data_IF_112517727397
#
_entry.id   IF_112517727397
#
_cell.length_a   1.000
_cell.length_b   1.000
_cell.length_c   1.000
_cell.angle_alpha   90.00
_cell.angle_beta   90.00
_cell.angle_gamma   90.00
#
_symmetry.space_group_name_H-M   'P 1'
#
loop_
_entity.id
_entity.type
_entity.pdbx_description
1 polymer ?
#
# COMPACT_ATOMS: atom_id res chain seq x y z
N UNK A 1 43.24 -2.71 4.35
CA UNK A 1 42.31 -3.04 3.75
C UNK A 1 41.33 -3.79 4.50
N UNK A 2 40.23 -3.09 3.24
CA UNK A 2 38.95 -3.39 4.45
C UNK A 2 37.91 -2.20 4.78
N UNK A 3 37.81 -1.95 3.34
CA UNK A 3 36.54 -0.96 3.72
C UNK A 3 35.05 -1.53 3.96
N UNK A 4 34.60 -1.30 4.93
CA UNK A 4 32.60 -1.76 4.99
C UNK A 4 32.13 -1.58 3.65
N UNK A 5 31.26 -2.39 3.65
CA UNK A 5 30.02 -1.92 2.35
C UNK A 5 29.42 -1.02 2.94
N UNK A 6 29.78 0.32 2.04
CA UNK A 6 28.75 1.62 2.68
C UNK A 6 27.52 0.94 2.49
N UNK A 7 26.42 1.28 2.64
CA UNK A 7 24.58 0.24 2.49
C UNK A 7 24.07 1.54 1.05
N UNK A 8 25.13 2.31 0.49
CA UNK A 8 24.85 3.33 -0.35
C UNK A 8 24.88 2.24 -1.79
N UNK A 9 25.51 1.26 -1.88
CA UNK A 9 25.54 0.61 -3.09
C UNK A 9 24.77 -0.63 -3.46
N UNK A 10 23.60 -0.61 -2.00
CA UNK A 10 22.88 -1.80 -2.27
C UNK A 10 21.54 -1.29 -2.94
N UNK A 11 21.77 0.30 -3.11
CA UNK A 11 20.17 1.21 -3.74
C UNK A 11 20.14 1.20 -5.31
N UNK A 12 20.49 -0.51 -5.83
CA UNK A 12 19.92 -0.36 -6.88
C UNK A 12 18.47 -0.02 -7.18
N UNK A 13 17.69 0.52 -7.21
CA UNK A 13 16.54 0.97 -7.61
C UNK A 13 15.35 0.39 -7.09
N UNK A 14 15.30 1.24 -5.51
CA UNK A 14 13.99 0.53 -4.55
C UNK A 14 13.17 2.54 -5.19
N UNK A 15 11.92 1.81 -5.12
CA UNK A 15 10.73 2.53 -6.29
C UNK A 15 9.90 2.82 -5.01
N UNK A 16 9.78 4.52 -4.46
CA UNK A 16 8.74 4.31 -3.50
C UNK A 16 7.33 4.58 -4.11
N UNK A 17 6.49 4.04 -3.81
CA UNK A 17 5.10 4.14 -4.13
C UNK A 17 4.80 5.53 -4.00
N UNK A 18 4.10 6.45 -4.86
CA UNK A 18 3.40 7.71 -4.75
C UNK A 18 2.14 7.67 -3.83
N UNK A 19 1.85 8.36 -2.76
CA UNK A 19 0.50 8.05 -2.07
C UNK A 19 -0.45 8.43 -3.18
N UNK A 20 -1.85 8.15 -2.77
CA UNK A 20 -2.95 8.22 -3.60
C UNK A 20 -4.14 8.56 -2.66
N UNK A 21 -4.61 10.08 -2.87
CA UNK A 21 -5.56 10.40 -1.64
C UNK A 21 -7.06 9.89 -2.25
N UNK A 22 -7.02 9.51 -3.59
CA UNK A 22 -8.48 9.44 -4.17
C UNK A 22 -9.74 8.62 -3.32
N UNK A 23 -9.09 7.89 -2.57
CA UNK A 23 -10.00 6.73 -1.91
C UNK A 23 -10.27 7.29 -0.50
N UNK A 24 -9.49 7.92 0.51
CA UNK A 24 -9.74 8.98 1.37
C UNK A 24 -10.59 10.13 1.11
N UNK A 25 -10.43 10.67 0.10
CA UNK A 25 -11.48 11.73 -0.51
C UNK A 25 -12.84 11.34 -0.80
N UNK A 26 -12.73 10.52 -1.04
CA UNK A 26 -13.97 9.91 -1.94
C UNK A 26 -14.74 9.42 -0.80
N UNK A 27 -14.44 8.51 -0.12
CA UNK A 27 -14.66 8.43 1.16
C UNK A 27 -15.71 9.75 2.10
N UNK A 28 -14.37 10.85 2.19
CA UNK A 28 -15.46 11.95 3.08
C UNK A 28 -16.25 12.72 2.36
N UNK A 29 -16.25 12.68 1.05
CA UNK A 29 -17.62 13.28 -0.04
C UNK A 29 -18.82 12.20 0.18
N UNK A 30 -18.64 10.93 0.24
CA UNK A 30 -19.54 10.28 0.46
C UNK A 30 -20.23 10.13 1.98
N UNK A 31 -19.24 10.48 2.84
CA UNK A 31 -19.56 10.58 4.32
C UNK A 31 -20.45 11.84 4.66
N UNK A 32 -19.63 12.84 3.82
CA UNK A 32 -20.50 14.80 4.40
C UNK A 32 -21.92 13.99 3.55
N UNK A 33 -22.40 12.97 2.30
CA UNK A 33 -24.16 13.22 1.76
C UNK A 33 -24.47 12.49 2.34
N UNK A 34 -23.99 11.61 3.07
CA UNK A 34 -24.71 10.33 3.85
C UNK A 34 -24.96 10.67 5.21
N UNK A 35 -23.94 11.80 5.81
CA UNK A 35 -24.47 12.60 6.77
C UNK A 35 -25.93 13.84 6.65
N UNK A 36 -25.79 14.43 5.88
CA UNK A 36 -26.88 15.28 5.43
C UNK A 36 -28.35 14.14 5.09
N UNK A 37 -28.48 12.77 5.22
CA UNK A 37 -29.64 12.06 5.16
C UNK A 37 -29.49 10.95 6.57
N UNK A 38 -28.52 10.92 7.24
CA UNK A 38 -28.68 10.12 8.59
C UNK A 38 -27.04 10.19 8.69
N UNK A 39 -27.17 11.37 9.88
CA UNK A 39 -25.99 11.46 10.42
C UNK A 39 -24.86 10.60 11.00
N UNK A 40 -25.57 9.56 12.12
CA UNK A 40 -24.37 8.53 12.68
C UNK A 40 -23.92 7.76 11.24
N UNK A 41 -24.67 7.33 10.10
CA UNK A 41 -24.01 6.71 9.07
C UNK A 41 -22.66 7.70 8.45
N UNK A 42 -23.22 8.66 8.39
CA UNK A 42 -22.41 9.89 7.63
C UNK A 42 -20.90 10.32 8.47
N UNK A 43 -21.36 10.17 9.78
CA UNK A 43 -20.03 9.96 10.88
C UNK A 43 -19.02 8.51 11.12
N UNK A 44 -19.71 7.73 10.97
CA UNK A 44 -18.85 6.32 11.00
C UNK A 44 -17.98 6.43 9.70
N UNK A 45 -18.57 6.66 8.61
CA UNK A 45 -17.74 6.78 7.37
C UNK A 45 -16.79 7.55 7.20
N UNK A 46 -17.09 8.57 7.90
CA UNK A 46 -16.16 9.63 7.90
C UNK A 46 -14.73 9.47 8.94
N UNK A 47 -15.18 9.59 9.99
CA UNK A 47 -14.26 8.45 10.89
C UNK A 47 -13.20 7.58 9.90
N UNK A 48 -13.78 6.53 9.28
CA UNK A 48 -13.39 5.81 8.51
C UNK A 48 -12.27 6.64 6.98
N UNK A 49 -12.60 7.63 6.88
CA UNK A 49 -12.73 8.35 6.07
C UNK A 49 -11.07 9.31 6.17
N UNK A 50 -11.22 9.71 7.05
CA UNK A 50 -10.11 10.21 8.24
C UNK A 50 -9.24 8.95 8.33
N UNK A 51 -9.05 8.53 9.25
CA UNK A 51 -8.39 7.36 9.10
C UNK A 51 -7.24 6.80 8.21
N UNK A 52 -8.33 6.92 6.73
CA UNK A 52 -7.54 6.36 5.72
C UNK A 52 -6.81 7.15 5.23
N UNK A 53 -6.86 8.96 5.22
CA UNK A 53 -6.22 9.80 5.17
C UNK A 53 -5.21 10.29 5.95
N UNK A 54 -5.21 9.85 6.76
CA UNK A 54 -3.88 10.23 8.02
C UNK A 54 -3.19 8.80 7.48
N UNK A 55 -3.27 7.37 7.49
CA UNK A 55 -2.71 6.62 7.16
C UNK A 55 -2.01 6.59 5.86
N UNK A 56 -3.00 7.38 4.55
CA UNK A 56 -1.70 7.44 3.40
C UNK A 56 -1.12 8.98 3.38
N UNK A 57 -1.24 9.83 4.56
CA UNK A 57 -0.33 10.39 4.51
C UNK A 57 0.64 10.10 5.53
N UNK A 58 0.99 8.83 6.58
CA UNK A 58 1.88 8.75 7.15
C UNK A 58 3.04 7.33 6.60
N UNK A 59 1.89 6.41 5.95
CA UNK A 59 2.42 5.15 5.45
C UNK A 59 2.98 5.02 4.09
N UNK A 60 4.72 4.64 3.64
CA UNK A 60 5.18 4.49 2.71
C UNK A 60 4.84 2.95 2.45
N UNK A 61 4.98 2.83 0.84
CA UNK A 61 5.53 1.20 0.59
C UNK A 61 6.39 1.48 -0.41
N UNK A 62 7.92 0.67 -0.46
CA UNK A 62 8.95 0.81 -1.06
C UNK A 62 8.77 -0.27 -1.38
N UNK A 63 8.96 -0.37 -2.88
CA UNK A 63 9.68 -2.31 -4.04
C UNK A 63 11.07 -1.94 -3.78
N UNK A 64 11.76 -2.54 -3.13
CA UNK A 64 13.14 -2.78 -3.45
C UNK A 64 13.32 -4.07 -4.45
N UNK A 65 14.70 -4.88 -4.84
CA UNK A 65 15.59 -6.03 -5.13
C UNK A 65 14.64 -7.53 -4.36
N UNK A 66 14.45 -7.30 -3.42
CA UNK A 66 14.24 -8.57 -2.77
C UNK A 66 13.02 -8.28 -1.80
N UNK A 67 12.12 -7.42 -1.83
CA UNK A 67 10.87 -7.16 -0.84
C UNK A 67 9.97 -6.17 -0.64
N UNK A 68 8.80 -5.98 -0.74
CA UNK A 68 8.41 -4.77 -0.07
C UNK A 68 8.17 -4.20 1.40
N UNK A 69 9.15 -3.25 1.86
CA UNK A 69 8.88 -2.64 2.61
C UNK A 69 7.90 -1.49 3.19
N UNK A 70 7.75 -1.66 3.63
CA UNK A 70 6.66 -0.75 4.49
C UNK A 70 7.07 0.35 5.91
N UNK A 71 7.14 1.45 5.51
CA UNK A 71 7.62 2.72 6.12
C UNK A 71 6.28 3.20 7.06
N UNK A 72 6.91 3.93 8.10
CA UNK A 72 5.93 5.36 8.70
C UNK A 72 7.06 5.96 8.86
N UNK A 73 6.60 7.09 7.94
CA UNK A 73 7.87 8.13 8.12
C UNK A 73 9.36 7.59 7.28
N UNK A 74 10.40 7.74 7.93
CA UNK A 74 11.76 7.56 7.83
C UNK A 74 11.76 5.65 9.14
N UNK A 75 10.98 5.37 9.65
CA UNK A 75 11.18 4.11 10.09
C UNK A 75 10.33 3.05 9.04
N UNK A 76 11.39 1.80 9.52
CA UNK A 76 10.77 0.57 8.58
C UNK A 76 9.86 -0.22 9.40
N UNK A 77 8.94 -0.35 9.25
CA UNK A 77 8.25 -1.18 10.58
C UNK A 77 7.72 -2.37 9.71
N UNK A 78 7.97 -2.51 8.58
CA UNK A 78 7.89 -3.90 8.36
C UNK A 78 7.99 -4.55 6.96
N UNK A 79 8.63 -5.88 6.66
CA UNK A 79 9.40 -6.04 5.44
C UNK A 79 9.05 -7.02 5.03
N UNK A 80 8.51 -7.31 3.83
CA UNK A 80 7.81 -8.91 2.96
C UNK A 80 8.69 -9.11 1.94
N UNK A 81 9.82 -10.25 1.97
CA UNK A 81 10.17 -11.14 0.90
C UNK A 81 9.50 -11.64 -0.47
N UNK A 82 9.60 -11.49 -1.21
CA UNK A 82 9.49 -11.65 -2.59
C UNK A 82 9.17 -13.09 -2.66
N UNK A 83 10.43 -13.90 -2.31
CA UNK A 83 10.47 -15.16 -2.21
C UNK A 83 8.86 -15.87 -0.89
N UNK A 84 8.52 -15.15 -0.15
CA UNK A 84 7.63 -15.96 0.50
C UNK A 84 6.54 -15.71 0.34
N UNK A 85 6.29 -15.31 -1.43
CA UNK A 85 4.93 -14.57 -1.39
C UNK A 85 4.49 -15.89 -2.85
N UNK A 86 3.12 -15.99 -2.14
CA UNK A 86 2.25 -17.34 -3.38
C UNK A 86 1.69 -16.90 -4.04
N UNK A 87 0.89 -15.58 -3.79
CA UNK A 87 -0.27 -15.26 -4.13
C UNK A 87 -0.48 -13.89 -4.14
N UNK A 88 -0.63 -13.22 -5.22
CA UNK A 88 -1.23 -11.52 -5.09
C UNK A 88 -2.70 -11.11 -6.35
N UNK A 89 -3.31 -10.24 -5.20
CA UNK A 89 -4.51 -9.61 -6.36
C UNK A 89 -4.25 -8.58 -6.10
N UNK A 90 -5.18 -7.57 -7.06
CA UNK A 90 -5.70 -6.01 -6.81
C UNK A 90 -7.17 -6.14 -7.08
N UNK A 91 -8.19 -6.20 -5.98
CA UNK A 91 -9.60 -6.05 -6.22
C UNK A 91 -10.02 -5.15 -6.54
N UNK A 92 -11.26 -4.91 -7.18
CA UNK A 92 -12.15 -4.21 -7.59
C UNK A 92 -11.59 -3.25 -8.98
N UNK A 93 -11.51 -3.99 -9.88
CA UNK A 93 -11.46 -3.27 -11.10
C UNK A 93 -12.76 -2.56 -12.12
N UNK A 94 -12.80 -1.25 -12.09
CA UNK A 94 -12.02 -0.09 -12.62
C UNK A 94 -11.56 0.87 -11.55
N UNK A 95 -11.71 0.20 -10.05
CA UNK A 95 -11.30 1.55 -8.50
C UNK A 95 -11.13 0.58 -7.65
N UNK A 96 -9.36 0.20 -8.05
CA UNK A 96 -8.50 -0.72 -7.11
C UNK A 96 -8.40 0.03 -5.75
N UNK A 97 -9.48 -0.97 -4.93
CA UNK A 97 -9.65 -0.22 -3.50
C UNK A 97 -8.67 -1.06 -2.99
N UNK A 98 -8.31 -1.67 -2.77
CA UNK A 98 -7.83 -3.30 -1.93
C UNK A 98 -6.85 -4.07 -2.64
N UNK A 99 -5.86 -4.09 -1.93
CA UNK A 99 -4.62 -5.18 -2.17
C UNK A 99 -4.33 -6.15 -1.63
N UNK A 100 -4.31 -7.45 -2.01
CA UNK A 100 -3.78 -8.16 -1.30
C UNK A 100 -2.79 -9.40 -1.70
N UNK A 101 -1.98 -9.80 -0.49
CA UNK A 101 -0.94 -10.93 -0.65
C UNK A 101 -0.60 -12.04 0.01
N UNK A 102 -0.48 -13.07 -0.37
CA UNK A 102 -0.54 -14.42 0.69
C UNK A 102 1.62 -14.48 0.70
N UNK A 103 1.90 -14.32 1.76
CA UNK A 103 2.88 -15.44 2.00
C UNK A 103 2.30 -16.51 2.23
N UNK A 104 3.66 -17.01 2.22
CA UNK A 104 3.62 -18.78 3.16
C UNK A 104 3.12 -18.82 4.80
N UNK A 105 3.06 -17.73 5.60
CA UNK A 105 2.83 -17.82 6.55
C UNK A 105 1.51 -17.10 7.35
N UNK A 106 1.48 -16.04 6.43
CA UNK A 106 0.42 -15.20 6.47
C UNK A 106 -0.02 -14.74 5.34
N UNK A 107 -1.00 -13.76 5.52
CA UNK A 107 -2.26 -13.23 4.28
C UNK A 107 -2.84 -11.97 4.80
N UNK A 108 -2.57 -11.17 3.63
CA UNK A 108 -2.16 -9.49 4.30
C UNK A 108 -3.23 -8.96 3.02
N UNK A 109 -4.10 -7.60 3.71
CA UNK A 109 -5.16 -7.11 3.03
C UNK A 109 -5.09 -5.29 3.67
N UNK A 110 -4.66 -5.04 2.24
CA UNK A 110 -4.26 -3.63 2.19
C UNK A 110 -4.99 -2.62 1.57
N UNK A 111 -5.90 -1.67 1.70
CA UNK A 111 -6.40 -0.41 1.47
C UNK A 111 -5.79 0.30 0.40
N UNK A 112 -5.75 0.46 -1.01
CA UNK A 112 -4.61 0.78 -2.11
C UNK A 112 -4.66 2.62 -1.60
N UNK A 113 -3.77 2.71 -0.60
CA UNK A 113 -3.82 4.04 -0.51
C UNK A 113 -2.56 4.47 -1.14
N UNK A 114 -2.18 4.04 -2.45
CA UNK A 114 -1.30 5.03 -3.06
C UNK A 114 -1.56 4.58 -4.48
N UNK A 115 -0.48 4.92 -5.96
CA UNK A 115 -0.46 4.51 -6.71
C UNK A 115 -1.16 3.17 -7.41
N UNK A 116 -2.36 2.77 -7.67
CA UNK A 116 -2.75 1.51 -8.37
C UNK A 116 -1.52 1.19 -9.48
N UNK A 117 -1.43 1.89 -10.49
CA UNK A 117 -0.47 1.57 -11.76
C UNK A 117 0.78 1.59 -11.54
N UNK A 118 1.50 2.32 -10.38
CA UNK A 118 2.87 1.74 -9.80
C UNK A 118 2.84 0.93 -9.13
N UNK A 119 1.87 0.50 -8.32
CA UNK A 119 1.78 -1.01 -7.35
C UNK A 119 1.85 -1.84 -8.51
N UNK A 120 0.58 -2.24 -9.72
CA UNK A 120 0.94 -3.38 -10.47
C UNK A 120 1.87 -3.13 -10.96
N UNK A 121 2.87 -2.14 -11.56
CA UNK A 121 3.66 -2.36 -12.24
C UNK A 121 4.62 -3.14 -11.48
N UNK A 122 5.18 -2.37 -9.98
CA UNK A 122 5.95 -3.35 -9.45
C UNK A 122 5.83 -4.45 -8.87
N UNK A 123 4.35 -4.86 -8.68
CA UNK A 123 3.62 -6.24 -8.30
C UNK A 123 4.23 -7.17 -9.67
N UNK A 124 4.22 -6.78 -10.89
CA UNK A 124 4.01 -7.50 -12.16
C UNK A 124 6.19 -7.31 -12.24
N UNK A 125 7.22 -6.48 -12.22
CA UNK A 125 8.06 -6.56 -12.48
C UNK A 125 9.02 -7.72 -10.69
N UNK A 126 8.52 -7.80 -9.79
CA UNK A 126 8.80 -8.48 -8.60
C UNK A 126 8.32 -9.58 -8.64
N UNK A 127 7.08 -9.84 -8.92
CA UNK A 127 5.94 -11.08 -8.58
C UNK A 127 4.72 -11.71 -9.47
N UNK A 128 5.68 -11.42 -10.60
CA UNK A 128 4.46 -11.64 -11.99
C UNK A 128 3.85 -13.38 -11.73
N UNK A 129 5.17 -14.24 -11.08
CA UNK A 129 4.90 -15.73 -11.20
C UNK A 129 3.86 -16.01 -10.08
N UNK A 130 3.22 -15.24 -8.80
CA UNK A 130 2.49 -15.10 -8.23
C UNK A 130 1.27 -14.20 -8.76
N UNK A 131 1.04 -13.86 -9.66
CA UNK A 131 -0.20 -12.91 -9.56
C UNK A 131 -1.65 -14.28 -10.13
N UNK A 132 -2.61 -14.26 -9.56
CA UNK A 132 -3.65 -14.19 -9.38
C UNK A 132 -4.88 -14.15 -10.26
#
# INVERSE_FOLDING_TARGET
MTSSPSAANAANQAVQLTPSYRLPLGLLAIALLLGLVQLWLGLVVGIFGLFLLYQTAVIRLVFDAEALAVYRGETEIRRFPYRDWQAWTVFWQPVPILFYFREVNSIHFLPILFSPQALRAQLEQHCAQTAL
#
